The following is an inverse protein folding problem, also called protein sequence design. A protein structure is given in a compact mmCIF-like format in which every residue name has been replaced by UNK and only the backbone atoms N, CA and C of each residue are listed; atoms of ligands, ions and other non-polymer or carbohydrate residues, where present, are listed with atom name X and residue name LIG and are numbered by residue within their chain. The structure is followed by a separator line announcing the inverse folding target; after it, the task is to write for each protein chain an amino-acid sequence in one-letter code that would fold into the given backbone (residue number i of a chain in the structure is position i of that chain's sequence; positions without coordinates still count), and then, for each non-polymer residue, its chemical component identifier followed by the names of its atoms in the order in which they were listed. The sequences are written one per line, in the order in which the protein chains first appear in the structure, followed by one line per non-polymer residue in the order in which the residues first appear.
data_IF_658953881182
#
_entry.id   IF_658953881182
#
_cell.length_a   1.000
_cell.length_b   1.000
_cell.length_c   1.000
_cell.angle_alpha   90.00
_cell.angle_beta   90.00
_cell.angle_gamma   90.00
#
_symmetry.space_group_name_H-M   'P 1'
#
loop_
_entity.id
_entity.type
_entity.pdbx_description
1 polymer ?
#
# COMPACT_ATOMS: atom_id res chain seq x y z
N UNK A 1 4.42 -21.70 -27.18
CA UNK A 1 4.70 -20.59 -28.22
C UNK A 1 3.79 -19.40 -28.37
N UNK A 2 3.89 -18.45 -27.88
CA UNK A 2 3.32 -17.05 -28.32
C UNK A 2 1.75 -16.97 -28.04
N UNK A 3 1.51 -16.00 -27.30
CA UNK A 3 1.41 -14.66 -26.95
C UNK A 3 1.25 -14.27 -25.98
N UNK A 4 1.75 -13.57 -25.25
CA UNK A 4 2.00 -12.70 -23.97
C UNK A 4 0.77 -10.78 -24.48
N UNK A 5 -0.32 -10.62 -24.46
CA UNK A 5 -0.88 -9.43 -24.80
C UNK A 5 -0.38 -8.41 -23.47
N UNK A 6 0.51 -7.24 -23.56
CA UNK A 6 0.76 -6.81 -22.74
C UNK A 6 -0.15 -5.24 -23.02
N UNK A 7 -0.92 -4.76 -22.15
CA UNK A 7 -1.58 -3.35 -22.39
C UNK A 7 -0.86 -2.17 -21.83
N UNK A 8 -0.70 -1.76 -22.77
CA UNK A 8 0.03 -0.70 -22.22
C UNK A 8 -1.09 0.71 -22.74
N UNK A 9 -1.70 1.55 -22.20
CA UNK A 9 -2.48 2.92 -21.99
C UNK A 9 -1.76 3.85 -21.45
N UNK A 10 -0.88 4.23 -22.41
CA UNK A 10 -0.50 5.89 -21.80
C UNK A 10 -1.69 6.75 -23.03
N UNK A 11 -2.30 7.72 -22.38
CA UNK A 11 -2.53 8.47 -23.28
C UNK A 11 -2.59 9.86 -22.14
N UNK A 12 -1.17 10.77 -23.03
CA UNK A 12 -1.04 12.42 -22.53
C UNK A 12 -1.88 13.07 -23.36
N UNK A 13 -2.81 13.48 -23.49
CA UNK A 13 -3.42 14.71 -23.99
C UNK A 13 -2.79 16.27 -23.50
N UNK A 14 -1.98 16.96 -24.16
CA UNK A 14 -1.53 18.42 -23.70
C UNK A 14 -2.07 18.57 -25.07
N UNK A 15 -2.85 19.75 -24.21
CA UNK A 15 -3.43 21.13 -25.86
C UNK A 15 -3.08 22.31 -24.81
N UNK A 16 -1.95 22.95 -26.14
CA UNK A 16 -1.50 23.82 -25.96
C UNK A 16 -2.15 24.61 -26.12
N UNK A 17 -0.95 26.43 -25.56
CA UNK A 17 -1.53 27.48 -25.69
C UNK A 17 -1.58 28.29 -26.63
N UNK A 18 -2.50 29.23 -27.01
CA UNK A 18 -2.39 30.29 -27.79
C UNK A 18 -3.60 31.32 -27.57
N UNK A 19 -3.43 33.07 -27.50
CA UNK A 19 -2.38 33.92 -27.34
C UNK A 19 -3.04 34.81 -27.09
N UNK A 20 -2.32 36.18 -27.14
CA UNK A 20 -2.66 37.70 -26.74
C UNK A 20 -4.12 38.40 -26.63
N UNK A 21 -3.60 39.70 -25.60
CA UNK A 21 -4.67 40.37 -25.94
C UNK A 21 -3.99 41.63 -24.59
N UNK A 22 -3.14 42.19 -25.16
CA UNK A 22 -2.52 43.19 -24.78
C UNK A 22 -3.32 44.73 -24.31
N UNK A 23 -3.23 45.48 -22.93
CA UNK A 23 -3.49 46.68 -22.97
C UNK A 23 -2.44 47.09 -21.39
N UNK A 24 -1.34 48.07 -21.70
CA UNK A 24 -1.11 49.01 -20.66
C UNK A 24 -1.87 50.13 -19.91
N UNK A 25 -1.91 50.43 -18.93
CA UNK A 25 -1.48 51.90 -18.21
C UNK A 25 -0.93 52.50 -17.28
N UNK A 26 0.35 53.27 -17.19
CA UNK A 26 1.39 53.72 -16.61
C UNK A 26 0.64 54.09 -15.35
N UNK A 27 1.21 54.21 -14.02
CA UNK A 27 1.65 55.47 -13.41
C UNK A 27 3.21 54.97 -12.56
N UNK A 28 4.08 56.10 -12.51
CA UNK A 28 5.07 56.60 -12.17
C UNK A 28 4.69 57.09 -10.94
N UNK A 29 5.85 56.94 -10.03
CA UNK A 29 6.73 57.60 -8.83
C UNK A 29 8.21 57.11 -8.21
N UNK A 30 9.10 57.79 -8.55
CA UNK A 30 10.23 57.67 -8.12
C UNK A 30 10.40 57.82 -6.65
N UNK A 31 11.68 57.46 -6.19
CA UNK A 31 12.66 58.01 -5.65
C UNK A 31 13.68 57.01 -4.43
N UNK A 32 14.77 57.30 -5.09
CA UNK A 32 16.03 57.38 -4.07
C UNK A 32 16.56 56.71 -3.26
N UNK A 33 17.55 56.22 -3.76
CA UNK A 33 19.23 56.19 -2.95
C UNK A 33 19.17 55.38 -1.27
N UNK A 34 19.95 54.85 -0.48
CA UNK A 34 21.30 55.01 -0.82
C UNK A 34 22.52 53.65 -0.54
N UNK A 35 23.29 53.49 -1.19
CA UNK A 35 24.32 52.09 -0.84
C UNK A 35 24.87 52.24 0.20
N UNK A 36 25.33 51.20 1.02
CA UNK A 36 26.88 51.04 1.12
C UNK A 36 27.23 49.65 1.90
N UNK A 37 28.28 48.89 1.92
CA UNK A 37 29.34 48.38 1.91
C UNK A 37 29.27 47.09 3.22
N UNK A 38 29.01 45.71 2.83
CA UNK A 38 30.64 45.23 2.95
C UNK A 38 31.17 45.07 3.87
N UNK A 39 31.39 43.63 4.53
CA UNK A 39 32.16 42.93 4.73
C UNK A 39 32.15 41.49 5.18
N UNK A 40 33.46 40.55 4.44
CA UNK A 40 33.49 39.53 4.71
C UNK A 40 33.47 38.58 5.91
N UNK A 41 32.72 37.79 6.07
CA UNK A 41 33.34 36.63 7.20
C UNK A 41 33.20 35.25 6.38
N UNK A 42 33.93 34.73 6.13
CA UNK A 42 34.40 32.76 6.15
C UNK A 42 34.01 32.39 7.45
N UNK A 43 33.31 31.07 7.21
CA UNK A 43 32.95 30.28 7.81
C UNK A 43 31.85 28.44 7.73
N UNK A 44 32.98 27.89 7.45
CA UNK A 44 32.80 26.53 7.68
C UNK A 44 31.94 25.87 6.84
N UNK A 45 31.98 25.09 5.45
CA UNK A 45 31.15 24.19 5.13
C UNK A 45 31.74 23.11 6.17
N UNK A 46 30.36 22.77 7.03
CA UNK A 46 30.47 21.37 7.24
C UNK A 46 29.30 20.90 6.55
N UNK A 47 29.36 19.82 5.26
CA UNK A 47 28.96 19.57 4.34
C UNK A 47 28.01 18.17 5.05
N UNK A 48 26.95 18.79 5.80
CA UNK A 48 25.62 17.81 5.25
C UNK A 48 25.79 15.98 4.84
N UNK A 49 26.77 15.68 5.50
CA UNK A 49 26.29 14.51 5.66
C UNK A 49 25.69 13.28 6.53
N UNK A 50 24.83 14.03 6.97
CA UNK A 50 24.07 13.08 8.25
C UNK A 50 22.46 13.10 7.28
N UNK A 51 22.13 14.32 6.43
CA UNK A 51 20.95 14.16 5.87
C UNK A 51 20.77 13.56 4.96
N UNK A 52 22.19 13.46 3.63
CA UNK A 52 22.06 12.44 2.67
C UNK A 52 22.24 11.23 3.22
N UNK A 53 22.58 10.84 4.44
CA UNK A 53 22.36 9.00 5.00
C UNK A 53 21.26 9.06 5.53
N UNK A 54 20.00 9.47 6.26
CA UNK A 54 19.24 9.37 6.39
C UNK A 54 17.58 9.43 5.67
N UNK A 55 18.15 10.14 4.43
CA UNK A 55 17.03 10.28 3.03
C UNK A 55 17.27 9.22 2.39
N UNK A 56 18.33 8.29 2.76
CA UNK A 56 19.26 7.14 1.60
C UNK A 56 18.44 5.91 2.62
N UNK A 57 18.58 5.78 3.71
CA UNK A 57 17.95 4.79 4.40
C UNK A 57 16.13 5.19 4.53
N UNK A 58 15.59 5.79 4.32
CA UNK A 58 14.13 5.81 4.38
C UNK A 58 13.97 4.72 2.60
N UNK A 59 14.69 5.59 1.99
CA UNK A 59 14.68 5.56 0.66
C UNK A 59 14.66 3.92 0.12
N UNK A 60 15.70 2.81 1.17
CA UNK A 60 15.98 1.58 1.33
C UNK A 60 14.46 0.92 1.77
N UNK A 61 14.29 1.66 2.70
CA UNK A 61 12.96 1.12 3.48
C UNK A 61 11.99 1.26 2.32
N UNK A 62 11.87 2.24 1.52
CA UNK A 62 10.60 2.24 1.17
C UNK A 62 10.85 0.83 -0.13
N UNK A 63 11.98 0.60 -1.05
CA UNK A 63 12.10 -0.65 -1.40
C UNK A 63 11.97 -1.80 -1.13
N UNK A 64 11.50 -1.92 0.32
CA UNK A 64 11.95 -3.15 1.30
C UNK A 64 10.55 -3.64 1.10
N UNK A 65 9.54 -2.24 1.83
CA UNK A 65 8.14 -2.24 1.52
C UNK A 65 7.03 -2.64 0.19
N UNK A 66 8.00 -1.76 -0.91
CA UNK A 66 6.95 -2.78 -2.07
C UNK A 66 7.36 -3.82 -2.43
N UNK A 67 8.59 -3.93 -2.30
CA UNK A 67 9.40 -5.27 -3.00
C UNK A 67 8.14 -6.20 -1.93
N UNK A 68 8.10 -6.47 -1.13
CA UNK A 68 7.16 -7.62 -0.31
C UNK A 68 5.99 -7.45 -0.28
N UNK A 69 5.31 -6.32 -0.67
CA UNK A 69 4.28 -6.05 -1.31
C UNK A 69 3.86 -7.11 -2.48
N UNK A 70 5.03 -6.32 -3.55
CA UNK A 70 5.20 -7.30 -5.00
C UNK A 70 5.29 -8.65 -4.58
N UNK A 71 6.04 -9.07 -3.71
CA UNK A 71 6.61 -10.46 -3.54
C UNK A 71 5.48 -11.39 -3.05
N UNK A 72 4.53 -10.81 -2.21
CA UNK A 72 3.41 -11.55 -1.58
C UNK A 72 2.57 -11.56 -2.81
N UNK A 73 1.94 -10.48 -3.54
CA UNK A 73 0.91 -10.76 -4.74
C UNK A 73 1.48 -11.75 -5.28
N UNK A 74 2.66 -11.40 -6.50
CA UNK A 74 3.10 -12.30 -7.22
C UNK A 74 2.72 -14.29 -6.36
N UNK A 75 3.55 -14.16 -5.80
CA UNK A 75 3.40 -15.57 -5.02
C UNK A 75 2.06 -16.40 -4.84
N UNK A 76 0.71 -15.23 -4.42
CA UNK A 76 -0.69 -15.79 -4.73
C UNK A 76 -0.96 -15.95 -5.60
N UNK A 77 -0.75 -14.89 -6.84
CA UNK A 77 -0.72 -14.76 -8.49
C UNK A 77 -0.52 -16.53 -9.06
N UNK A 78 0.74 -16.75 -8.58
CA UNK A 78 1.23 -18.05 -9.00
C UNK A 78 0.48 -19.18 -8.70
N UNK A 79 0.00 -19.41 -7.78
CA UNK A 79 -0.90 -20.19 -6.78
C UNK A 79 -2.34 -20.14 -7.83
N UNK A 80 -2.40 -18.97 -7.98
CA UNK A 80 -3.89 -18.51 -8.40
C UNK A 80 -4.04 -19.47 -10.11
N UNK A 81 -2.84 -18.59 -10.48
CA UNK A 81 -2.58 -19.20 -12.45
C UNK A 81 -2.63 -20.38 -12.49
N UNK A 82 -1.89 -21.39 -11.46
CA UNK A 82 -1.86 -22.88 -11.09
C UNK A 82 -3.40 -23.55 -11.22
N UNK A 83 -4.35 -22.99 -10.29
CA UNK A 83 -5.41 -23.56 -9.58
C UNK A 83 -6.27 -23.01 -11.01
N UNK A 84 -6.28 -22.60 -11.59
CA UNK A 84 -7.07 -22.20 -12.90
C UNK A 84 -7.07 -22.85 -14.04
N UNK A 85 -5.59 -23.37 -14.12
CA UNK A 85 -5.19 -24.26 -15.06
C UNK A 85 -5.57 -25.79 -15.16
N UNK A 86 -4.68 -26.18 -13.64
CA UNK A 86 -5.24 -27.34 -13.35
C UNK A 86 -6.88 -28.12 -12.85
N UNK A 87 -7.58 -26.89 -12.87
CA UNK A 87 -8.91 -26.96 -12.38
C UNK A 87 -9.84 -26.42 -13.44
N UNK A 88 -10.08 -26.54 -15.03
CA UNK A 88 -10.39 -25.87 -16.38
C UNK A 88 -11.93 -26.69 -16.23
N UNK A 89 -12.62 -27.11 -15.27
CA UNK A 89 -14.00 -28.18 -15.77
C UNK A 89 -14.40 -28.18 -14.31
N UNK A 90 -16.00 -28.68 -14.43
CA UNK A 90 -16.88 -28.70 -13.57
C UNK A 90 -16.40 -30.02 -12.53
N UNK A 91 -16.13 -31.36 -13.21
CA UNK A 91 -15.55 -32.41 -12.63
C UNK A 91 -13.95 -32.41 -12.03
N UNK A 92 -13.45 -31.62 -12.79
CA UNK A 92 -12.34 -30.95 -11.69
C UNK A 92 -12.22 -29.88 -10.96
N UNK A 93 -13.68 -29.26 -10.41
CA UNK A 93 -13.85 -28.52 -9.33
C UNK A 93 -13.93 -29.17 -8.33
N UNK A 94 -14.78 -30.14 -8.25
CA UNK A 94 -15.65 -31.18 -7.03
C UNK A 94 -14.53 -31.82 -6.62
N UNK A 95 -13.86 -32.16 -7.91
CA UNK A 95 -12.48 -33.48 -7.07
C UNK A 95 -11.44 -32.35 -6.13
N UNK A 96 -11.16 -31.30 -6.71
CA UNK A 96 -10.24 -30.58 -5.93
C UNK A 96 -11.19 -29.35 -4.78
N UNK A 97 -12.15 -29.71 -4.78
CA UNK A 97 -12.59 -28.71 -3.35
C UNK A 97 -11.21 -28.25 -2.43
N UNK A 98 -10.82 -28.93 -2.12
CA UNK A 98 -9.94 -28.87 -0.70
C UNK A 98 -9.02 -27.64 -0.80
N UNK A 99 -8.47 -27.91 -2.09
CA UNK A 99 -7.42 -27.20 -3.13
C UNK A 99 -8.18 -25.60 -3.14
N UNK A 100 -9.05 -25.32 -3.38
CA UNK A 100 -9.79 -23.71 -3.23
C UNK A 100 -10.36 -23.58 -2.03
N UNK A 101 -10.55 -24.11 -0.79
CA UNK A 101 -10.34 -23.60 0.72
C UNK A 101 -9.14 -23.62 1.26
N UNK A 102 -8.34 -24.24 0.84
CA UNK A 102 -6.46 -23.62 1.23
C UNK A 102 -6.18 -23.18 0.41
N UNK A 103 -6.71 -22.61 -0.36
CA UNK A 103 -6.25 -21.45 -1.48
C UNK A 103 -7.04 -20.22 -0.76
N UNK A 104 -8.63 -19.90 -0.27
CA UNK A 104 -8.88 -19.40 -0.23
C UNK A 104 -8.47 -18.64 1.52
N UNK A 105 -7.87 -19.80 2.24
CA UNK A 105 -7.51 -19.80 3.68
C UNK A 105 -6.39 -19.22 3.34
N UNK A 106 -5.26 -19.16 2.74
CA UNK A 106 -3.92 -18.59 2.29
C UNK A 106 -4.02 -17.29 1.88
N UNK A 107 -4.84 -16.94 0.82
CA UNK A 107 -5.19 -15.64 0.64
C UNK A 107 -5.50 -14.49 1.96
N UNK A 108 -6.47 -14.91 2.80
CA UNK A 108 -6.47 -14.49 3.94
C UNK A 108 -5.28 -14.19 4.61
N UNK A 109 -4.68 -15.31 5.37
CA UNK A 109 -3.60 -15.81 6.19
C UNK A 109 -2.33 -14.83 5.70
N UNK A 110 -2.20 -14.88 4.11
CA UNK A 110 -0.40 -13.97 3.31
C UNK A 110 -1.28 -12.37 3.26
N UNK A 111 -2.38 -12.18 3.43
CA UNK A 111 -2.68 -10.72 3.34
C UNK A 111 -3.09 -10.16 4.76
N UNK A 112 -3.36 -10.95 5.81
CA UNK A 112 -3.32 -10.41 7.27
C UNK A 112 -1.55 -10.72 8.05
N UNK A 113 -0.87 -11.65 7.24
CA UNK A 113 0.56 -11.43 7.66
C UNK A 113 1.49 -10.27 6.62
N UNK A 114 0.79 -10.10 5.83
CA UNK A 114 1.63 -8.43 4.94
C UNK A 114 0.94 -7.36 6.14
N UNK A 115 -0.35 -7.42 6.45
CA UNK A 115 -0.98 -6.00 6.90
C UNK A 115 -0.29 -5.48 8.84
N UNK A 116 -0.02 -7.20 9.07
CA UNK A 116 1.37 -6.98 10.28
C UNK A 116 2.81 -6.44 9.99
N UNK A 117 3.09 -7.00 8.99
CA UNK A 117 3.95 -6.31 8.29
C UNK A 117 4.44 -4.94 8.24
N UNK A 118 3.19 -4.32 7.27
CA UNK A 118 3.31 -3.07 6.99
C UNK A 118 2.81 -1.94 8.47
N UNK A 119 2.29 -2.83 9.55
CA UNK A 119 2.45 -2.12 10.72
C UNK A 119 3.76 -1.87 11.27
N UNK A 120 4.67 -2.96 11.22
CA UNK A 120 5.68 -3.51 11.52
C UNK A 120 6.95 -1.94 11.13
N UNK A 121 6.83 -2.24 9.87
CA UNK A 121 7.39 -1.09 8.83
C UNK A 121 7.03 0.41 9.59
N UNK A 122 6.34 0.43 9.67
CA UNK A 122 5.72 2.03 10.08
C UNK A 122 6.15 2.07 11.60
N UNK A 123 6.20 1.66 12.25
CA UNK A 123 7.44 1.25 13.53
C UNK A 123 8.96 1.60 13.29
N UNK A 124 9.30 0.64 12.35
CA UNK A 124 10.73 1.03 11.98
C UNK A 124 11.00 2.23 11.40
N UNK A 125 10.04 2.69 10.61
CA UNK A 125 10.04 4.29 10.21
C UNK A 125 10.40 5.37 10.89
N UNK A 126 9.16 5.27 12.01
CA UNK A 126 9.20 6.06 13.23
C UNK A 126 10.45 5.92 14.05
N UNK A 127 10.92 5.02 14.53
CA UNK A 127 12.19 5.01 15.20
C UNK A 127 13.12 5.20 13.94
N UNK A 128 13.62 5.57 12.81
CA UNK A 128 14.73 5.98 12.12
C UNK A 128 14.06 7.79 12.61
N UNK A 129 12.96 7.61 11.67
CA UNK A 129 12.57 9.35 12.36
C UNK A 129 13.30 9.94 13.45
N UNK A 130 12.70 9.66 13.94
CA UNK A 130 13.11 9.81 16.20
C UNK A 130 14.44 9.89 16.07
N UNK A 131 15.37 8.73 16.16
CA UNK A 131 16.83 8.53 15.82
C UNK A 131 17.39 9.76 14.94
N UNK A 132 16.94 10.13 14.59
CA UNK A 132 17.89 11.38 13.36
C UNK A 132 17.89 12.51 14.08
N UNK A 133 19.30 13.36 13.72
CA UNK A 133 19.47 14.58 14.98
C UNK A 133 19.05 15.66 13.56
N UNK A 134 17.63 15.69 13.16
CA UNK A 134 16.84 16.69 12.62
C UNK A 134 16.15 17.07 13.61
N UNK A 135 15.22 18.17 13.07
CA UNK A 135 14.94 19.50 13.67
C UNK A 135 13.49 18.41 13.86
N UNK A 136 12.23 18.69 14.97
CA UNK A 136 10.84 18.34 14.87
C UNK A 136 9.96 18.54 13.59
N UNK A 137 10.42 19.72 13.19
CA UNK A 137 9.47 20.44 12.15
C UNK A 137 9.83 19.53 10.82
N UNK A 138 11.49 19.29 10.85
CA UNK A 138 11.92 18.33 9.61
C UNK A 138 11.42 16.56 10.02
N UNK A 139 11.08 16.34 11.15
CA UNK A 139 10.67 14.58 11.50
C UNK A 139 9.46 15.01 10.94
N UNK A 140 8.47 15.88 11.25
CA UNK A 140 7.15 15.95 11.20
C UNK A 140 6.82 15.82 9.52
N UNK A 141 7.59 16.39 8.83
CA UNK A 141 7.81 16.62 7.40
C UNK A 141 7.94 14.87 6.87
N UNK A 142 8.97 14.44 7.52
CA UNK A 142 9.39 12.94 7.11
C UNK A 142 8.14 11.57 7.16
N UNK A 143 7.27 12.19 8.21
CA UNK A 143 5.88 11.12 8.54
C UNK A 143 5.19 11.14 7.52
N UNK A 144 5.14 12.09 7.02
CA UNK A 144 4.24 12.08 5.40
C UNK A 144 4.78 11.21 4.49
N UNK A 145 6.20 11.16 4.32
CA UNK A 145 6.50 9.77 3.51
C UNK A 145 6.21 8.38 3.33
N UNK A 146 5.65 7.88 5.28
CA UNK A 146 5.36 6.97 5.74
C UNK A 146 3.92 6.64 5.29
N UNK A 147 3.23 7.67 5.23
CA UNK A 147 1.86 8.18 5.05
C UNK A 147 1.40 7.63 3.33
N UNK A 148 2.66 7.85 3.07
CA UNK A 148 2.72 7.70 1.83
C UNK A 148 2.95 6.32 0.92
N UNK A 149 4.13 6.11 1.54
CA UNK A 149 4.34 4.43 0.97
C UNK A 149 3.65 3.54 1.54
N UNK A 150 3.18 3.43 3.10
CA UNK A 150 2.36 2.10 3.38
C UNK A 150 1.43 2.41 2.99
N UNK A 151 0.45 3.87 3.72
CA UNK A 151 -0.55 3.94 4.20
C UNK A 151 -1.63 4.03 2.64
N UNK A 152 -0.84 5.11 1.83
CA UNK A 152 -1.29 5.31 0.11
C UNK A 152 -0.86 4.05 -0.86
N UNK A 153 0.45 4.22 -0.83
CA UNK A 153 1.40 3.22 -1.98
C UNK A 153 0.81 1.51 -1.84
N UNK A 154 0.99 1.19 -0.71
CA UNK A 154 1.37 -0.09 -0.68
C UNK A 154 -0.01 -0.64 0.03
N UNK A 155 -1.08 0.35 0.84
CA UNK A 155 -2.52 0.07 1.24
C UNK A 155 -3.11 -0.17 -0.50
N UNK A 156 -2.57 0.26 -1.04
CA UNK A 156 -3.92 0.63 -2.54
C UNK A 156 -3.34 -0.60 -3.01
N UNK A 157 -2.42 -1.05 -3.22
CA UNK A 157 -1.63 -1.93 -4.43
C UNK A 157 -2.23 -3.07 -3.99
N UNK A 158 -2.29 -3.65 -2.06
CA UNK A 158 -3.05 -5.12 -1.27
C UNK A 158 -4.43 -4.53 -1.91
N UNK A 159 -4.90 -3.74 -1.96
CA UNK A 159 -6.63 -3.97 -2.35
C UNK A 159 -6.99 -4.12 -3.79
N UNK A 160 -6.12 -3.10 -4.39
CA UNK A 160 -6.23 -3.24 -6.07
C UNK A 160 -5.97 -4.90 -6.57
N UNK A 161 -4.67 -5.58 -5.80
CA UNK A 161 -4.40 -6.76 -6.49
C UNK A 161 -4.76 -8.01 -5.75
N UNK A 162 -5.13 -8.03 -4.43
CA UNK A 162 -5.64 -9.20 -3.88
C UNK A 162 -7.27 -8.98 -3.47
N UNK A 163 -7.15 -8.13 -2.98
CA UNK A 163 -8.97 -7.48 -3.45
C UNK A 163 -9.76 -7.54 -3.88
N UNK A 164 -9.54 -6.44 -4.93
CA UNK A 164 -10.42 -6.13 -6.34
C UNK A 164 -9.74 -7.43 -7.27
N UNK A 165 -8.54 -7.70 -7.51
CA UNK A 165 -7.88 -8.57 -7.89
C UNK A 165 -8.03 -10.20 -8.24
N UNK A 166 -7.13 -10.92 -7.11
CA UNK A 166 -7.07 -12.40 -6.91
C UNK A 166 -8.55 -12.98 -6.49
N UNK A 167 -9.38 -12.04 -5.42
CA UNK A 167 -10.26 -12.74 -5.35
C UNK A 167 -11.94 -12.50 -6.54
N UNK A 168 -11.36 -11.19 -7.25
CA UNK A 168 -12.65 -10.90 -8.12
C UNK A 168 -12.65 -12.40 -9.57
N UNK A 169 -11.00 -12.18 -9.49
CA UNK A 169 -10.86 -13.47 -10.45
C UNK A 169 -10.83 -14.84 -10.53
N UNK A 170 -10.81 -14.70 -9.06
CA UNK A 170 -11.34 -16.40 -8.33
C UNK A 170 -12.79 -16.50 -8.79
N UNK A 171 -13.90 -15.49 -8.52
CA UNK A 171 -15.43 -15.47 -8.27
C UNK A 171 -15.75 -15.75 -9.91
N UNK A 172 -14.81 -14.87 -10.85
CA UNK A 172 -15.25 -14.82 -12.76
C UNK A 172 -15.04 -16.24 -12.82
N UNK A 173 -13.31 -17.13 -12.37
CA UNK A 173 -13.46 -18.21 -13.23
C UNK A 173 -14.22 -19.56 -12.28
N UNK A 174 -14.20 -19.24 -11.31
CA UNK A 174 -14.59 -20.47 -10.80
C UNK A 174 -16.51 -20.17 -10.45
N UNK A 175 -16.97 -19.35 -10.31
CA UNK A 175 -18.35 -19.27 -9.29
C UNK A 175 -19.31 -18.86 -10.93
N UNK A 176 -18.80 -17.90 -11.24
CA UNK A 176 -19.26 -16.84 -12.44
C UNK A 176 -18.56 -17.79 -14.11
N UNK A 177 -17.57 -18.67 -14.02
CA UNK A 177 -17.68 -19.62 -14.37
C UNK A 177 -17.38 -20.80 -14.68
N UNK A 178 -16.88 -22.31 -14.47
CA UNK A 178 -16.95 -23.27 -14.03
C UNK A 178 -18.03 -23.85 -13.52
N UNK A 179 -18.77 -23.35 -12.77
CA UNK A 179 -19.87 -23.13 -12.03
C UNK A 179 -21.05 -22.83 -12.47
N UNK A 180 -21.35 -22.17 -13.58
CA UNK A 180 -22.07 -21.04 -13.96
C UNK A 180 -22.89 -22.28 -15.27
N UNK A 181 -21.27 -22.40 -15.85
CA UNK A 181 -21.73 -23.01 -16.95
C UNK A 181 -21.93 -24.63 -16.75
N UNK A 182 -21.81 -25.32 -15.58
CA UNK A 182 -22.44 -26.73 -15.26
C UNK A 182 -23.99 -26.53 -15.07
N UNK A 183 -24.69 -25.66 -14.82
CA UNK A 183 -26.06 -25.16 -14.69
C UNK A 183 -27.02 -26.17 -15.24
N UNK A 184 -26.84 -26.64 -17.20
CA UNK A 184 -28.14 -27.15 -17.45
C UNK A 184 -27.46 -29.00 -17.76
N UNK A 185 -26.26 -29.20 -17.10
CA UNK A 185 -25.41 -30.48 -17.25
C UNK A 185 -25.51 -31.06 -16.09
N UNK A 186 -25.13 -30.56 -14.70
CA UNK A 186 -24.54 -31.04 -13.78
C UNK A 186 -26.70 -31.73 -12.98
N UNK A 187 -26.26 -32.38 -12.45
CA UNK A 187 -27.41 -32.63 -11.24
C UNK A 187 -27.64 -31.59 -10.44
N UNK A 188 -28.71 -31.29 -10.17
CA UNK A 188 -28.57 -30.27 -9.61
C UNK A 188 -28.99 -29.70 -8.10
N UNK A 189 -28.82 -31.17 -7.43
CA UNK A 189 -28.83 -31.56 -5.82
C UNK A 189 -27.02 -31.18 -5.57
N UNK A 190 -26.73 -31.56 -6.73
CA UNK A 190 -24.94 -31.60 -6.76
C UNK A 190 -24.14 -30.13 -6.81
N UNK A 191 -24.55 -29.62 -8.10
CA UNK A 191 -24.44 -28.21 -8.33
C UNK A 191 -24.65 -27.12 -7.24
N UNK A 192 -26.05 -27.12 -7.00
CA UNK A 192 -26.41 -25.71 -5.75
C UNK A 192 -25.35 -26.37 -5.08
N UNK A 193 -25.39 -27.72 -4.16
CA UNK A 193 -24.18 -27.85 -3.28
C UNK A 193 -22.90 -27.00 -3.65
N UNK A 194 -22.58 -27.15 -4.53
CA UNK A 194 -20.88 -26.76 -4.58
C UNK A 194 -21.11 -25.14 -4.88
N UNK A 195 -21.95 -24.89 -5.75
CA UNK A 195 -22.01 -23.23 -6.16
C UNK A 195 -22.56 -22.47 -4.52
N UNK A 196 -23.09 -22.87 -3.74
CA UNK A 196 -23.54 -22.16 -2.50
C UNK A 196 -22.24 -22.44 -1.77
N UNK A 197 -21.99 -23.38 -1.87
CA UNK A 197 -20.31 -23.02 -1.01
C UNK A 197 -18.96 -22.63 -1.50
N UNK A 198 -19.15 -22.55 -3.08
CA UNK A 198 -17.74 -21.62 -3.63
C UNK A 198 -18.26 -20.02 -3.11
N UNK A 199 -19.55 -20.31 -3.52
CA UNK A 199 -20.19 -18.82 -2.84
C UNK A 199 -19.97 -18.24 -1.50
N UNK A 200 -19.73 -18.76 -0.52
CA UNK A 200 -19.68 -18.98 0.73
C UNK A 200 -18.23 -18.37 0.96
N UNK A 201 -17.54 -19.50 0.47
CA UNK A 201 -16.07 -19.14 0.78
C UNK A 201 -15.72 -18.12 0.12
N UNK A 202 -16.03 -17.58 -1.25
CA UNK A 202 -15.52 -16.40 -1.35
C UNK A 202 -16.08 -15.42 -1.30
N UNK A 203 -17.34 -15.25 -0.49
CA UNK A 203 -17.87 -13.87 0.61
C UNK A 203 -17.24 -13.66 2.07
N UNK A 204 -17.31 -15.08 2.39
CA UNK A 204 -16.39 -14.90 3.63
C UNK A 204 -14.44 -14.72 3.78
N UNK A 205 -14.07 -15.40 2.44
CA UNK A 205 -12.50 -14.45 2.64
C UNK A 205 -12.74 -13.06 1.83
N UNK A 206 -13.57 -12.55 1.23
CA UNK A 206 -13.45 -11.27 0.68
C UNK A 206 -13.82 -10.42 1.55
N UNK A 207 -14.47 -10.73 2.71
CA UNK A 207 -15.18 -9.94 3.75
C UNK A 207 -14.03 -9.54 4.86
N UNK A 208 -13.16 -11.56 5.22
CA UNK A 208 -11.59 -11.08 6.40
C UNK A 208 -11.03 -10.32 5.55
N UNK A 209 -10.46 -11.01 4.30
CA UNK A 209 -9.73 -9.52 3.50
C UNK A 209 -9.70 -8.31 3.48
N UNK A 210 -10.93 -7.82 3.28
CA UNK A 210 -11.55 -6.09 3.40
C UNK A 210 -11.31 -5.53 4.83
N UNK A 211 -11.83 -6.93 5.91
CA UNK A 211 -11.83 -6.43 7.36
C UNK A 211 -10.43 -6.43 7.59
N UNK A 212 -9.43 -6.90 7.54
CA UNK A 212 -7.88 -7.06 7.76
C UNK A 212 -6.92 -5.51 6.90
N UNK A 213 -7.17 -5.33 5.86
CA UNK A 213 -6.93 -4.56 5.28
C UNK A 213 -7.34 -3.16 6.25
N UNK A 214 -8.76 -3.17 6.08
CA UNK A 214 -9.15 -1.87 6.84
C UNK A 214 -8.76 -1.31 7.93
N UNK A 215 -8.46 -2.20 8.61
CA UNK A 215 -7.88 -2.37 10.40
C UNK A 215 -6.73 -2.11 10.02
N UNK A 216 -6.09 -2.69 9.10
CA UNK A 216 -4.02 -2.56 8.74
C UNK A 216 -4.13 -0.51 8.49
N UNK A 217 -4.94 -0.46 7.75
CA UNK A 217 -4.80 1.31 7.00
C UNK A 217 -5.36 1.71 8.18
N UNK A 218 -6.45 1.93 8.89
CA UNK A 218 -6.54 2.45 10.09
C UNK A 218 -5.82 2.42 11.39
N UNK A 219 -5.27 1.64 11.29
CA UNK A 219 -3.99 1.44 12.27
C UNK A 219 -2.84 2.05 12.26
N UNK A 220 -2.20 2.30 10.31
CA UNK A 220 -1.15 2.97 9.90
C UNK A 220 -1.86 4.60 10.27
N UNK A 221 -3.05 4.73 9.72
CA UNK A 221 -3.45 6.19 9.71
C UNK A 221 -3.15 7.13 11.28
N UNK A 222 -3.82 5.95 12.23
CA UNK A 222 -3.73 6.50 13.76
C UNK A 222 -2.71 6.66 14.44
N UNK A 223 -1.93 5.72 14.07
CA UNK A 223 -0.02 5.55 14.65
C UNK A 223 0.44 6.86 13.65
N UNK A 224 0.35 7.62 12.69
CA UNK A 224 1.16 8.12 11.66
C UNK A 224 0.66 9.61 12.02
N UNK A 225 -0.92 9.67 12.33
CA UNK A 225 -1.26 11.00 12.98
C UNK A 225 -1.00 11.48 14.47
N UNK A 226 -0.99 10.64 15.71
CA UNK A 226 -0.40 10.51 16.71
C UNK A 226 0.96 11.23 16.80
N UNK A 227 2.10 10.30 15.93
CA UNK A 227 3.33 10.74 15.77
C UNK A 227 3.60 11.96 15.87
N UNK A 228 2.78 12.17 14.33
CA UNK A 228 2.94 13.57 13.86
C UNK A 228 1.69 15.15 14.96
N UNK A 229 1.39 14.80 15.66
CA UNK A 229 0.87 15.12 16.77
C UNK A 229 1.83 15.97 17.29
N UNK A 230 2.33 14.50 18.12
CA UNK A 230 3.68 14.78 19.43
C UNK A 230 4.89 15.46 18.71
N UNK A 231 5.42 15.32 17.99
CA UNK A 231 6.02 16.41 16.94
C UNK A 231 6.09 17.77 17.24
N UNK A 232 4.53 17.72 16.59
CA UNK A 232 4.33 19.21 16.60
C UNK A 232 4.15 19.90 17.80
N UNK A 233 3.92 19.29 18.93
CA UNK A 233 3.75 19.80 20.63
C UNK A 233 5.22 19.83 20.77
N UNK A 234 6.26 19.35 19.84
CA UNK A 234 7.52 18.83 20.52
C UNK A 234 7.67 17.64 21.69
N UNK A 235 7.12 16.90 22.00
CA UNK A 235 6.97 16.11 22.66
C UNK A 235 7.40 14.51 22.43
N UNK A 236 8.81 14.34 22.15
CA UNK A 236 9.54 13.42 22.12
C UNK A 236 9.04 12.52 23.24
N UNK A 237 8.90 12.39 24.30
CA UNK A 237 9.05 11.29 25.07
C UNK A 237 7.78 11.11 24.84
N UNK A 238 6.72 11.81 24.64
CA UNK A 238 5.17 11.01 24.48
C UNK A 238 5.40 10.64 23.10
N UNK A 239 6.46 11.09 21.78
CA UNK A 239 6.38 10.17 20.34
C UNK A 239 6.97 8.70 20.81
N UNK A 240 7.98 8.43 21.75
CA UNK A 240 8.73 7.26 22.16
C UNK A 240 7.51 6.71 22.77
N UNK A 241 6.66 6.70 24.05
CA UNK A 241 5.55 6.02 24.42
C UNK A 241 4.48 5.80 23.43
N UNK A 242 3.93 6.25 21.85
CA UNK A 242 3.12 6.04 20.95
C UNK A 242 3.64 5.01 19.98
N UNK A 243 5.04 4.98 19.77
CA UNK A 243 5.98 3.84 19.59
C UNK A 243 6.10 2.45 20.16
N UNK A 244 6.54 2.90 21.55
CA UNK A 244 5.87 1.54 22.14
C UNK A 244 4.41 0.96 22.15
N UNK A 245 3.55 2.01 22.66
CA UNK A 245 2.27 1.35 22.89
C UNK A 245 2.12 0.70 21.17
N UNK A 246 1.96 1.14 19.86
CA UNK A 246 1.81 0.45 18.73
C UNK A 246 2.85 -0.39 18.92
N UNK A 247 3.63 -0.70 19.14
CA UNK A 247 4.63 -2.24 19.32
C UNK A 247 3.97 -3.52 20.25
N UNK A 248 3.55 -2.86 21.56
CA UNK A 248 2.58 -3.69 22.03
C UNK A 248 1.27 -4.46 21.10
N UNK A 249 0.49 -3.32 20.96
CA UNK A 249 -0.46 -3.92 19.96
C UNK A 249 -0.52 -4.73 18.34
N UNK A 250 0.77 -4.24 17.91
CA UNK A 250 1.47 -5.48 16.91
C UNK A 250 1.41 -6.81 17.40
N UNK A 251 2.60 -6.87 18.28
CA UNK A 251 2.25 -8.13 19.12
C UNK A 251 1.30 -8.66 19.99
N UNK A 252 0.45 -8.14 20.28
CA UNK A 252 -0.64 -8.64 20.43
C UNK A 252 -1.83 -9.33 19.29
N UNK A 253 -1.44 -8.95 18.17
CA UNK A 253 -1.78 -9.68 16.52
C UNK A 253 -1.02 -11.04 16.20
N UNK A 254 0.23 -10.19 16.54
CA UNK A 254 1.33 -11.71 16.16
C UNK A 254 0.60 -12.98 17.42
N UNK A 255 0.45 -13.09 18.52
CA UNK A 255 -0.15 -13.72 19.66
C UNK A 255 -1.23 -14.26 20.03
N UNK A 256 -2.20 -14.37 18.85
CA UNK A 256 -3.19 -14.62 18.74
C UNK A 256 -3.74 -15.79 17.54
N UNK A 257 -2.71 -16.59 17.54
CA UNK A 257 -2.53 -17.60 16.92
C UNK A 257 -3.43 -18.86 17.49
#
# INVERSE_FOLDING_TARGET
MKKIITLLLIFALLLSFAACGSEKTQNDSENTSTASQSEKNTGNDDTDETGENENKISGELDDIISKDVEDTIAALNVEYEKLVKDIDTYKKYLDNTDRMEAFYEKVYEDTKQLGIRMREYSIAYAELILSSDTSNDDKYDEFEKIYDCIYDDAGDEIYDNIYDGILDDIYDNFYAGILDDAYDNAPYDEWSDARSNEYDLWSDTRSDVYDEWSDTRSDVYDFCSDMRGELWDNDIEKAEDEIKDFKEDVEKLKGNR
#
